data_IF_039925122566
#
_entry.id   IF_039925122566
#
_cell.length_a   1.000
_cell.length_b   1.000
_cell.length_c   1.000
_cell.angle_alpha   90.00
_cell.angle_beta   90.00
_cell.angle_gamma   90.00
#
_symmetry.space_group_name_H-M   'P 1'
#
loop_
_entity.id
_entity.type
_entity.pdbx_description
1 polymer ?
#
# COMPACT_ATOMS: atom_id res chain seq x y z
N UNK A 1 20.77 39.89 25.43
CA UNK A 1 19.86 39.39 24.73
C UNK A 1 20.19 37.81 24.40
N UNK A 2 20.83 37.07 24.60
CA UNK A 2 21.13 35.79 24.60
C UNK A 2 20.25 34.44 25.30
N UNK A 3 19.46 35.08 26.08
CA UNK A 3 18.56 33.65 26.66
C UNK A 3 17.04 33.55 25.46
N UNK A 4 16.87 33.97 24.70
CA UNK A 4 15.49 34.14 23.93
C UNK A 4 16.14 33.15 22.77
N UNK A 5 16.69 33.25 22.28
CA UNK A 5 17.27 32.45 21.15
C UNK A 5 17.19 30.85 21.62
N UNK A 6 18.05 30.09 22.43
CA UNK A 6 17.91 28.63 23.21
C UNK A 6 16.24 28.42 23.38
N UNK A 7 15.94 29.15 24.48
CA UNK A 7 14.06 29.09 24.32
C UNK A 7 13.71 29.01 23.54
N UNK A 8 13.26 30.06 22.33
CA UNK A 8 12.85 29.50 21.04
C UNK A 8 13.10 28.57 20.29
N UNK A 9 14.33 28.10 20.02
CA UNK A 9 14.63 26.44 19.56
C UNK A 9 13.82 25.54 20.51
N UNK A 10 14.04 25.00 21.91
CA UNK A 10 13.29 24.50 22.70
C UNK A 10 11.47 24.11 22.25
N UNK A 11 10.87 25.34 22.35
CA UNK A 11 9.83 25.52 22.06
C UNK A 11 9.25 25.28 20.55
N UNK A 12 10.13 25.51 19.61
CA UNK A 12 9.87 24.89 18.49
C UNK A 12 10.22 23.13 18.05
N UNK A 13 11.23 22.82 19.24
CA UNK A 13 11.55 21.33 18.79
C UNK A 13 10.46 20.88 19.70
N UNK A 14 9.97 21.33 20.59
CA UNK A 14 9.10 20.74 21.81
C UNK A 14 7.61 20.65 20.76
N UNK A 15 7.16 21.44 20.20
CA UNK A 15 6.16 21.35 19.49
C UNK A 15 6.13 21.04 18.19
N UNK A 16 7.23 20.67 17.51
CA UNK A 16 7.28 19.61 15.81
C UNK A 16 7.26 18.20 16.44
N UNK A 17 7.14 17.62 17.84
CA UNK A 17 7.45 16.40 18.07
C UNK A 17 5.66 16.85 18.80
N UNK A 18 5.17 17.48 19.74
CA UNK A 18 3.74 17.17 19.66
C UNK A 18 2.80 17.15 18.41
N UNK A 19 3.22 17.98 17.43
CA UNK A 19 2.37 17.80 15.96
C UNK A 19 2.93 16.50 15.12
N UNK A 20 3.98 15.84 15.34
CA UNK A 20 3.99 14.86 14.32
C UNK A 20 3.20 13.74 14.91
N UNK A 21 2.54 13.48 16.14
CA UNK A 21 1.43 12.30 17.07
C UNK A 21 0.38 12.62 16.36
N UNK A 22 -0.40 14.26 16.07
CA UNK A 22 -1.30 14.60 15.74
C UNK A 22 -2.20 14.21 13.74
N UNK A 23 -1.12 13.45 13.18
CA UNK A 23 -0.99 12.73 11.61
C UNK A 23 -1.20 11.50 12.05
N UNK A 24 -2.43 11.65 12.58
CA UNK A 24 -3.21 9.88 12.30
C UNK A 24 -3.05 9.56 11.12
N UNK A 25 -2.70 8.06 10.82
CA UNK A 25 -2.36 7.87 9.33
C UNK A 25 -3.84 8.06 8.76
N UNK A 26 -3.73 8.81 7.28
CA UNK A 26 -4.75 9.06 6.42
C UNK A 26 -5.05 7.55 5.80
N UNK A 27 -6.22 6.93 5.94
CA UNK A 27 -6.45 5.90 5.37
C UNK A 27 -7.65 5.75 4.34
N UNK A 28 -7.61 5.26 3.67
CA UNK A 28 -9.77 5.41 2.82
C UNK A 28 -9.89 6.69 2.00
N UNK A 29 -8.81 7.22 1.58
CA UNK A 29 -9.05 8.31 0.87
C UNK A 29 -9.20 8.15 -0.40
N UNK A 30 -10.29 8.38 -0.86
CA UNK A 30 -11.04 8.17 -2.22
C UNK A 30 -10.97 9.60 -3.18
N UNK A 31 -10.51 9.77 -4.38
CA UNK A 31 -10.92 10.90 -5.57
C UNK A 31 -12.70 10.48 -5.92
N UNK A 32 -13.26 11.52 -5.25
CA UNK A 32 -15.04 11.57 -5.83
C UNK A 32 -15.15 11.62 -7.36
N UNK A 33 -13.70 12.11 -7.99
CA UNK A 33 -13.86 12.28 -9.67
C UNK A 33 -13.71 10.90 -10.01
N UNK A 34 -13.00 10.02 -9.45
CA UNK A 34 -12.42 8.97 -9.94
C UNK A 34 -13.64 7.98 -9.66
N UNK A 35 -14.18 7.60 -8.59
CA UNK A 35 -15.95 6.91 -7.84
C UNK A 35 -16.63 7.41 -8.85
N UNK A 36 -16.83 8.50 -9.65
CA UNK A 36 -18.07 8.72 -9.87
C UNK A 36 -18.05 8.66 -11.56
N UNK A 37 -16.94 8.23 -11.75
CA UNK A 37 -16.53 8.31 -13.77
C UNK A 37 -17.22 7.25 -14.27
N UNK A 38 -17.73 6.52 -13.93
CA UNK A 38 -18.70 5.45 -14.52
C UNK A 38 -17.69 4.31 -15.39
N UNK A 39 -16.58 4.80 -15.56
CA UNK A 39 -15.62 3.83 -16.13
C UNK A 39 -15.59 2.10 -15.39
N UNK A 40 -15.52 1.49 -16.68
CA UNK A 40 -15.75 -0.41 -16.13
C UNK A 40 -14.49 -0.63 -15.51
N UNK A 41 -13.45 0.01 -15.48
CA UNK A 41 -12.00 -0.17 -15.45
C UNK A 41 -11.48 1.12 -14.26
N UNK A 42 -11.40 0.91 -13.17
CA UNK A 42 -10.32 1.25 -12.00
C UNK A 42 -9.29 2.33 -12.87
N UNK A 43 -8.86 3.51 -12.43
CA UNK A 43 -7.70 4.33 -12.79
C UNK A 43 -6.52 3.53 -11.23
N UNK A 44 -5.56 4.05 -12.02
CA UNK A 44 -4.45 3.16 -11.20
C UNK A 44 -4.06 3.54 -9.88
N UNK A 45 -4.63 4.57 -9.38
CA UNK A 45 -4.30 5.28 -8.32
C UNK A 45 -5.78 5.40 -7.23
N UNK A 46 -6.70 4.70 -7.80
CA UNK A 46 -7.97 4.92 -7.41
C UNK A 46 -8.16 4.16 -6.00
N UNK A 47 -7.70 2.86 -5.88
CA UNK A 47 -7.66 1.98 -3.97
C UNK A 47 -6.08 1.32 -4.20
N UNK A 48 -5.25 2.34 -4.06
CA UNK A 48 -4.10 1.85 -3.54
C UNK A 48 -3.23 0.88 -2.63
N UNK A 49 -4.60 0.63 -1.44
CA UNK A 49 -4.73 -0.13 -0.76
C UNK A 49 -4.67 -1.55 -0.87
N UNK A 50 -5.23 -2.23 -2.34
CA UNK A 50 -6.15 -3.31 -2.57
C UNK A 50 -4.37 -4.14 -3.26
N UNK A 51 -3.70 -5.20 -2.88
CA UNK A 51 -2.58 -5.71 -3.51
C UNK A 51 -3.25 -7.33 -3.39
N UNK A 52 -2.12 -8.08 -4.57
CA UNK A 52 -2.37 -9.19 -4.98
C UNK A 52 -1.32 -10.34 -3.99
N UNK A 53 -1.72 -11.21 -3.24
CA UNK A 53 -0.69 -12.30 -3.16
C UNK A 53 -0.15 -13.46 -3.43
N UNK A 54 1.01 -13.10 -3.53
CA UNK A 54 1.83 -13.88 -4.44
C UNK A 54 2.17 -15.12 -3.91
N UNK A 55 2.01 -16.34 -4.66
CA UNK A 55 2.10 -18.35 -4.12
C UNK A 55 3.32 -18.65 -4.75
N UNK A 56 4.36 -19.37 -4.36
CA UNK A 56 5.03 -19.89 -5.32
C UNK A 56 6.06 -21.13 -4.69
N UNK A 57 7.02 -21.37 -5.23
CA UNK A 57 8.18 -22.08 -4.75
C UNK A 57 9.15 -21.16 -5.13
N UNK A 58 9.71 -20.56 -4.04
CA UNK A 58 10.97 -20.14 -4.01
C UNK A 58 12.46 -20.92 -4.95
N UNK A 59 12.46 -22.09 -5.14
CA UNK A 59 12.95 -23.00 -6.07
C UNK A 59 12.27 -22.83 -7.62
N UNK A 60 11.28 -21.93 -8.05
CA UNK A 60 10.74 -22.42 -9.83
C UNK A 60 10.75 -20.96 -10.16
N UNK A 61 10.72 -20.08 -9.42
CA UNK A 61 10.53 -18.46 -10.01
C UNK A 61 9.02 -18.55 -10.64
N UNK A 62 7.73 -19.44 -10.22
CA UNK A 62 6.95 -19.04 -11.05
C UNK A 62 6.01 -18.67 -9.74
N UNK A 63 5.08 -17.03 -10.23
CA UNK A 63 4.73 -16.54 -8.85
C UNK A 63 3.17 -16.96 -9.62
N UNK A 64 1.85 -16.94 -8.79
CA UNK A 64 0.75 -17.69 -8.85
C UNK A 64 -0.08 -16.45 -7.96
N UNK A 65 -1.15 -15.58 -8.30
CA UNK A 65 -1.66 -14.63 -7.75
C UNK A 65 -3.10 -15.16 -7.34
N UNK A 66 -4.06 -15.65 -6.41
CA UNK A 66 -4.91 -16.09 -6.05
C UNK A 66 -6.00 -15.63 -4.99
N UNK A 67 -4.89 -14.67 -4.33
CA UNK A 67 -5.81 -13.89 -3.61
C UNK A 67 -5.49 -12.13 -3.46
N UNK A 68 -6.18 -11.74 -2.59
CA UNK A 68 -6.36 -10.39 -2.45
C UNK A 68 -5.97 -10.22 -1.36
N UNK A 69 -5.26 -8.86 -0.40
CA UNK A 69 -4.88 -8.01 0.57
C UNK A 69 -5.24 -6.57 0.75
N UNK A 70 -5.76 -5.87 1.54
CA UNK A 70 -5.64 -4.75 2.02
C UNK A 70 -4.93 -4.37 3.16
N UNK A 71 -4.37 -3.32 2.40
CA UNK A 71 -3.02 -2.44 3.32
C UNK A 71 -3.54 -1.65 3.93
N UNK A 72 -3.74 -1.86 5.60
CA UNK A 72 -4.28 -1.27 6.75
C UNK A 72 -3.53 -0.28 7.63
N UNK A 73 -1.91 -0.77 7.37
CA UNK A 73 -0.98 0.40 8.28
C UNK A 73 0.51 0.01 7.34
N UNK A 74 1.33 0.74 7.41
CA UNK A 74 2.52 0.58 6.95
C UNK A 74 2.82 -1.10 7.51
N UNK A 75 3.32 -2.04 6.54
CA UNK A 75 3.64 -3.16 6.95
C UNK A 75 2.85 -3.89 7.79
N UNK A 76 1.37 -3.79 7.59
CA UNK A 76 0.21 -4.93 8.10
C UNK A 76 -0.91 -4.52 7.07
N UNK A 77 -1.39 -5.81 6.45
CA UNK A 77 -2.23 -6.19 5.68
C UNK A 77 -3.39 -7.17 6.31
N UNK A 78 -4.82 -6.99 5.78
CA UNK A 78 -5.55 -8.36 6.04
C UNK A 78 -6.13 -9.00 4.75
N UNK A 79 -6.04 -9.98 5.08
CA UNK A 79 -6.34 -10.94 4.38
C UNK A 79 -7.24 -12.04 4.61
N UNK A 80 -8.28 -12.67 3.65
CA UNK A 80 -8.78 -14.03 4.58
C UNK A 80 -8.22 -15.05 4.97
N UNK A 81 -8.14 -16.26 6.43
CA UNK A 81 -7.14 -16.95 6.96
C UNK A 81 -7.12 -17.91 5.55
N UNK A 82 -7.83 -18.58 4.95
CA UNK A 82 -7.47 -19.55 3.99
C UNK A 82 -6.75 -18.99 3.29
N UNK A 83 -6.21 -18.13 2.35
CA UNK A 83 -4.90 -17.73 1.62
C UNK A 83 -3.92 -18.21 2.45
N UNK A 84 -3.65 -18.24 3.47
CA UNK A 84 -2.16 -18.37 4.26
C UNK A 84 -2.10 -20.04 5.31
N UNK A 85 -3.31 -20.58 5.54
CA UNK A 85 -3.67 -21.61 6.35
C UNK A 85 -3.47 -22.91 5.86
N UNK A 86 -4.23 -22.61 4.56
CA UNK A 86 -4.87 -23.78 3.88
C UNK A 86 -4.60 -24.19 2.05
N UNK A 87 -3.00 -23.50 2.03
CA UNK A 87 -2.73 -24.01 0.73
C UNK A 87 -1.62 -25.03 0.72
N UNK A 88 -1.74 -26.35 0.59
CA UNK A 88 -1.20 -27.11 1.22
C UNK A 88 -0.24 -27.62 -0.14
N UNK A 89 -0.18 -26.92 -0.98
CA UNK A 89 0.82 -26.87 -2.31
C UNK A 89 1.93 -25.41 -2.66
N UNK A 90 1.84 -24.69 -1.94
CA UNK A 90 1.79 -23.13 -1.76
C UNK A 90 2.27 -22.09 -0.65
N UNK A 91 3.37 -21.95 -0.37
CA UNK A 91 3.28 -20.95 0.26
C UNK A 91 3.05 -19.86 0.58
N UNK A 92 2.23 -18.43 0.64
CA UNK A 92 2.23 -17.32 0.55
C UNK A 92 3.89 -16.43 0.77
N UNK A 93 4.30 -15.85 -0.53
CA UNK A 93 5.66 -15.33 -0.10
C UNK A 93 5.50 -14.02 0.10
N UNK A 94 4.94 -12.89 -0.87
CA UNK A 94 4.65 -11.79 -0.82
C UNK A 94 3.66 -11.28 -1.08
N UNK A 95 3.02 -9.74 -0.70
CA UNK A 95 2.08 -9.16 -1.24
C UNK A 95 2.24 -7.98 -1.82
N UNK A 96 1.88 -8.01 -3.41
CA UNK A 96 1.87 -6.72 -4.43
C UNK A 96 1.15 -5.93 -4.68
N UNK A 97 1.49 -4.34 -4.06
CA UNK A 97 0.89 -3.42 -4.07
C UNK A 97 1.18 -2.67 -5.22
N UNK A 98 -0.32 -1.72 -5.85
CA UNK A 98 0.48 -0.95 -6.88
C UNK A 98 0.27 -1.35 -8.31
N UNK A 99 0.10 -2.70 -8.30
CA UNK A 99 -0.44 -3.75 -9.68
C UNK A 99 -1.85 -3.02 -10.20
N UNK A 100 -2.12 -2.55 -11.13
CA UNK A 100 -2.97 -1.86 -11.91
C UNK A 100 -3.67 -3.14 -12.62
N UNK A 101 -3.08 -3.53 -13.40
CA UNK A 101 -3.32 -5.06 -14.40
C UNK A 101 -2.15 -6.14 -14.33
N UNK A 102 -3.59 -6.91 -13.69
CA UNK A 102 -3.07 -8.57 -12.85
C UNK A 102 -3.08 -9.41 -14.27
N UNK A 103 -3.21 -8.99 -15.47
CA UNK A 103 -2.41 -9.61 -16.89
C UNK A 103 -1.30 -9.64 -17.28
N UNK A 104 -0.37 -8.53 -17.17
CA UNK A 104 0.62 -8.47 -17.13
C UNK A 104 1.83 -9.19 -16.52
N UNK A 105 3.19 -9.26 -16.76
CA UNK A 105 4.36 -9.33 -16.13
C UNK A 105 4.23 -8.17 -15.00
N UNK A 106 4.33 -8.67 -13.54
CA UNK A 106 4.16 -7.91 -12.39
C UNK A 106 5.15 -7.33 -12.01
N UNK A 107 6.76 -7.83 -12.85
CA UNK A 107 7.85 -7.03 -12.79
C UNK A 107 7.71 -5.68 -13.71
N UNK A 108 6.60 -5.61 -14.29
CA UNK A 108 6.57 -4.46 -15.59
C UNK A 108 5.90 -3.40 -14.54
N UNK A 109 6.29 -1.66 -14.93
CA UNK A 109 5.40 -0.67 -14.26
C UNK A 109 4.23 -0.54 -15.43
N UNK A 110 3.14 -0.49 -14.70
CA UNK A 110 1.77 -0.17 -14.95
C UNK A 110 1.60 1.25 -15.73
N UNK A 111 2.23 2.25 -15.26
CA UNK A 111 1.81 3.29 -15.06
C UNK A 111 2.54 3.90 -16.28
N UNK A 112 3.78 3.39 -17.33
CA UNK A 112 4.79 3.56 -18.22
C UNK A 112 3.53 4.01 -19.39
N UNK A 113 3.19 5.20 -19.43
CA UNK A 113 2.32 5.52 -20.73
C UNK A 113 2.20 5.01 -21.92
N UNK A 114 1.14 4.80 -23.14
CA UNK A 114 0.47 5.07 -23.80
C UNK A 114 1.13 6.71 -24.34
N UNK A 115 2.78 6.36 -24.84
CA UNK A 115 2.75 7.91 -25.05
C UNK A 115 2.44 8.26 -26.67
#
# INVERSE_FOLDING_TARGET
MIGAIPVLCLLFGVLTTIVSQIQGQSCGKLQESQLNNLKEYTEPDEFPWIGRVGYGDSSNGSTNFYCLAVLIKPRHAILPAHCVLNRAEVDALFILFGDWRANRNFDEEDCLFDV
#
